data_IF_983859439076
#
_entry.id   IF_983859439076
#
_cell.length_a   1.000
_cell.length_b   1.000
_cell.length_c   1.000
_cell.angle_alpha   90.00
_cell.angle_beta   90.00
_cell.angle_gamma   90.00
#
_symmetry.space_group_name_H-M   'P 1'
#
loop_
_entity.id
_entity.type
_entity.pdbx_description
1 polymer ?
#
# COMPACT_ATOMS: atom_id res chain seq x y z
N UNK A 1 30.93 -7.04 -55.39
CA UNK A 1 29.77 -7.33 -55.60
C UNK A 1 29.80 -8.40 -54.35
N UNK A 2 30.17 -9.12 -53.79
CA UNK A 2 29.94 -9.81 -52.86
C UNK A 2 30.00 -9.44 -51.84
N UNK A 3 30.49 -8.14 -51.61
CA UNK A 3 30.24 -7.83 -50.05
C UNK A 3 29.35 -7.30 -49.68
N UNK A 4 28.86 -6.60 -51.10
CA UNK A 4 27.31 -6.20 -50.83
C UNK A 4 26.10 -7.31 -49.91
N UNK A 5 26.89 -8.25 -50.37
CA UNK A 5 25.78 -9.74 -49.91
C UNK A 5 26.03 -10.04 -48.39
N UNK A 6 27.22 -9.71 -48.33
CA UNK A 6 27.77 -9.81 -46.62
C UNK A 6 27.12 -9.20 -45.63
N UNK A 7 26.90 -7.79 -46.02
CA UNK A 7 26.45 -7.06 -45.52
C UNK A 7 24.92 -6.84 -45.20
N UNK A 8 24.22 -7.65 -46.14
CA UNK A 8 23.16 -7.44 -45.56
C UNK A 8 22.63 -8.60 -44.53
N UNK A 9 23.55 -9.35 -44.64
CA UNK A 9 23.48 -10.90 -43.99
C UNK A 9 23.15 -10.68 -42.43
N UNK A 10 24.04 -9.33 -42.29
CA UNK A 10 24.86 -8.87 -40.75
C UNK A 10 23.43 -8.20 -40.34
N UNK A 11 22.77 -7.08 -41.35
CA UNK A 11 22.09 -6.38 -40.30
C UNK A 11 20.85 -7.33 -40.34
N UNK A 12 20.45 -8.37 -41.34
CA UNK A 12 19.15 -8.97 -40.72
C UNK A 12 19.49 -9.64 -38.90
N UNK A 13 20.42 -10.06 -38.86
CA UNK A 13 20.47 -10.94 -37.64
C UNK A 13 20.76 -9.98 -36.27
N UNK A 14 20.80 -8.62 -36.93
CA UNK A 14 20.86 -8.03 -35.33
C UNK A 14 19.57 -7.45 -35.25
N UNK A 15 18.73 -7.46 -36.20
CA UNK A 15 17.19 -6.52 -36.10
C UNK A 15 16.80 -7.65 -34.57
N UNK A 16 16.38 -9.35 -35.35
CA UNK A 16 15.94 -10.40 -34.69
C UNK A 16 15.86 -10.27 -32.76
N UNK A 17 17.52 -10.06 -32.83
CA UNK A 17 17.42 -10.37 -31.20
C UNK A 17 16.98 -9.29 -30.37
N UNK A 18 17.16 -7.93 -30.66
CA UNK A 18 16.72 -6.93 -30.05
C UNK A 18 15.15 -7.26 -29.79
N UNK A 19 14.35 -7.66 -30.55
CA UNK A 19 13.04 -7.95 -30.22
C UNK A 19 12.56 -9.03 -29.52
N UNK A 20 13.10 -9.58 -29.51
CA UNK A 20 12.93 -10.63 -28.84
C UNK A 20 13.46 -10.38 -27.09
N UNK A 21 14.18 -9.81 -26.86
CA UNK A 21 14.76 -9.42 -25.49
C UNK A 21 13.91 -8.21 -24.52
N UNK A 22 13.09 -7.64 -25.42
CA UNK A 22 12.55 -6.31 -24.86
C UNK A 22 11.02 -7.28 -24.71
N UNK A 23 10.57 -8.12 -25.20
CA UNK A 23 9.05 -8.73 -25.00
C UNK A 23 9.31 -9.24 -23.74
N UNK A 24 10.51 -10.02 -23.79
CA UNK A 24 10.56 -10.88 -21.95
C UNK A 24 10.12 -9.82 -20.68
N UNK A 25 11.43 -8.67 -20.81
CA UNK A 25 10.94 -8.11 -19.70
C UNK A 25 9.71 -7.16 -20.09
N UNK A 26 8.82 -7.21 -20.63
CA UNK A 26 7.51 -6.21 -20.35
C UNK A 26 7.07 -7.40 -19.40
N UNK A 27 7.07 -8.33 -19.70
CA UNK A 27 6.00 -9.06 -18.76
C UNK A 27 5.68 -8.77 -17.48
N UNK A 28 6.26 -9.31 -17.12
CA UNK A 28 5.92 -8.88 -16.34
C UNK A 28 5.40 -8.54 -15.25
N UNK A 29 5.08 -9.01 -14.48
CA UNK A 29 4.69 -9.00 -13.29
C UNK A 29 4.91 -8.34 -12.43
N UNK A 30 5.33 -7.19 -12.89
CA UNK A 30 5.43 -5.90 -12.58
C UNK A 30 4.17 -5.28 -12.25
N UNK A 31 2.97 -5.76 -12.48
CA UNK A 31 2.10 -5.15 -12.20
C UNK A 31 1.36 -5.27 -10.53
N UNK A 32 2.38 -6.25 -9.77
CA UNK A 32 1.97 -6.33 -8.45
C UNK A 32 1.15 -4.88 -7.34
N UNK A 33 0.10 -4.74 -7.13
CA UNK A 33 -0.05 -3.80 -6.39
C UNK A 33 0.94 -3.83 -5.14
N UNK A 34 1.51 -2.74 -4.31
CA UNK A 34 2.49 -3.22 -3.24
C UNK A 34 1.64 -2.78 -2.08
N UNK A 35 1.72 -3.87 -0.99
CA UNK A 35 1.01 -4.32 0.16
C UNK A 35 1.08 -3.24 1.06
N UNK A 36 -0.03 -2.51 1.46
CA UNK A 36 -0.30 -0.92 2.14
C UNK A 36 0.00 -1.65 4.25
N UNK A 37 -0.20 -2.45 4.70
CA UNK A 37 -0.10 -3.29 5.46
C UNK A 37 -0.10 -4.92 5.32
N UNK A 38 1.08 -5.02 5.75
CA UNK A 38 1.91 -6.68 5.56
C UNK A 38 0.87 -7.39 6.61
N UNK A 39 0.59 -8.93 6.25
CA UNK A 39 -0.05 -9.53 7.54
C UNK A 39 -1.72 -9.85 6.72
N UNK A 40 -2.85 -10.24 7.84
CA UNK A 40 -3.93 -10.43 7.55
C UNK A 40 -5.11 -9.53 8.24
N UNK A 41 -5.95 -8.96 7.39
CA UNK A 41 -6.70 -7.72 7.94
C UNK A 41 -7.53 -8.81 8.88
N UNK A 42 -7.73 -8.00 10.38
CA UNK A 42 -8.21 -8.39 11.51
C UNK A 42 -9.46 -7.78 12.32
N UNK A 43 -9.51 -6.45 11.40
CA UNK A 43 -10.67 -5.61 11.67
C UNK A 43 -10.83 -4.28 10.93
N UNK A 44 -11.74 -4.19 10.50
CA UNK A 44 -12.58 -2.89 9.67
C UNK A 44 -13.32 -2.39 10.19
N UNK A 45 -12.94 -0.96 10.51
CA UNK A 45 -13.74 0.02 10.90
C UNK A 45 -14.79 1.03 10.09
N UNK A 46 -15.45 0.91 9.26
CA UNK A 46 -16.48 1.94 8.68
C UNK A 46 -16.79 3.69 9.61
N UNK A 47 -17.34 4.28 8.82
CA UNK A 47 -17.25 5.19 9.31
C UNK A 47 -17.84 6.02 8.16
N UNK A 48 -18.37 7.49 8.86
CA UNK A 48 -19.07 8.44 7.60
C UNK A 48 -18.72 8.69 5.88
N UNK A 49 -17.20 8.83 6.44
CA UNK A 49 -16.17 9.72 5.61
C UNK A 49 -15.27 8.30 4.56
N UNK A 50 -15.28 7.12 5.50
CA UNK A 50 -14.08 6.53 5.25
C UNK A 50 -14.16 5.02 6.07
N UNK A 51 -13.27 4.29 5.57
CA UNK A 51 -12.74 3.13 6.57
C UNK A 51 -11.26 2.94 7.01
N UNK A 52 -11.59 2.56 8.03
CA UNK A 52 -9.93 2.14 8.65
C UNK A 52 -9.70 0.66 8.65
N UNK A 53 -8.37 -0.27 7.99
CA UNK A 53 -8.30 -0.93 7.80
C UNK A 53 -7.26 -1.77 8.72
N UNK A 54 -7.42 -2.70 9.22
CA UNK A 54 -6.06 -2.86 10.44
C UNK A 54 -5.91 -4.39 10.26
N UNK A 55 -4.57 -4.77 10.18
CA UNK A 55 -3.36 -5.94 10.35
C UNK A 55 -3.06 -6.38 11.13
N UNK A 56 -3.17 -7.41 11.29
CA UNK A 56 -1.93 -8.32 12.12
C UNK A 56 -0.95 -8.74 11.55
N UNK A 57 0.53 -8.98 11.59
CA UNK A 57 1.39 -10.33 11.51
C UNK A 57 2.07 -10.17 12.65
N UNK A 58 1.95 -11.17 13.09
CA UNK A 58 2.71 -11.67 14.71
C UNK A 58 2.21 -10.64 15.36
N UNK A 59 3.67 -10.43 16.10
CA UNK A 59 3.05 -9.11 17.41
C UNK A 59 2.37 -7.70 16.85
N UNK A 60 2.54 -7.10 15.44
CA UNK A 60 2.92 -6.39 15.25
C UNK A 60 0.94 -5.80 14.72
N UNK A 61 0.73 -4.82 14.97
CA UNK A 61 -0.76 -4.33 14.60
C UNK A 61 -0.34 -2.91 13.15
N UNK A 62 -0.34 -3.12 12.19
CA UNK A 62 -0.41 -2.36 10.96
C UNK A 62 -1.90 -1.95 10.77
N UNK A 63 -2.09 -0.14 10.53
CA UNK A 63 -3.90 0.32 10.23
C UNK A 63 -3.21 1.46 9.14
N UNK A 64 -4.47 1.69 8.42
CA UNK A 64 -4.60 3.06 7.34
C UNK A 64 -5.91 3.39 7.50
N UNK A 65 -6.18 4.30 7.06
CA UNK A 65 -7.47 5.65 6.85
C UNK A 65 -7.68 5.08 5.14
N UNK A 66 -9.15 4.67 4.66
CA UNK A 66 -8.89 4.94 3.64
C UNK A 66 -10.21 6.09 3.18
N UNK A 67 -10.47 7.16 2.23
CA UNK A 67 -12.21 7.65 2.44
C UNK A 67 -12.63 6.77 1.31
N UNK A 68 -14.03 7.24 1.38
CA UNK A 68 -15.17 6.99 0.85
C UNK A 68 -14.98 6.86 -0.81
N UNK A 69 -14.57 7.65 -1.09
CA UNK A 69 -14.30 8.57 -2.27
C UNK A 69 -12.62 9.15 -2.55
N UNK A 70 -12.03 8.86 -3.44
CA UNK A 70 -10.46 8.74 -3.53
C UNK A 70 -11.16 10.36 -4.17
N UNK A 71 -10.20 11.38 -4.54
CA UNK A 71 -10.41 12.40 -5.18
C UNK A 71 -9.25 13.66 -4.63
N UNK A 72 -10.78 14.44 -4.37
CA UNK A 72 -9.76 16.07 -3.55
C UNK A 72 -8.85 15.77 -2.29
N UNK A 73 -7.81 16.22 -2.10
CA UNK A 73 -7.36 16.68 -1.17
C UNK A 73 -7.88 16.69 0.39
N UNK A 74 -8.09 15.97 1.57
CA UNK A 74 -8.81 16.46 2.88
C UNK A 74 -7.58 16.00 3.53
N UNK A 75 -7.95 16.22 4.91
CA UNK A 75 -7.12 16.03 5.93
C UNK A 75 -7.70 15.05 6.54
N UNK A 76 -6.92 13.42 6.73
CA UNK A 76 -6.89 12.42 7.02
C UNK A 76 -5.49 11.88 8.29
N UNK A 77 -6.17 10.88 9.09
CA UNK A 77 -5.42 10.42 9.86
C UNK A 77 -5.68 8.93 10.24
N UNK A 78 -5.17 8.69 11.04
CA UNK A 78 -4.99 7.25 11.19
C UNK A 78 -4.04 7.34 12.48
N UNK A 79 -4.52 6.62 13.53
CA UNK A 79 -2.99 6.45 14.81
C UNK A 79 -3.70 4.86 15.13
N UNK A 80 -3.05 4.34 15.59
CA UNK A 80 -2.31 3.06 16.37
C UNK A 80 -1.82 3.17 17.86
N UNK A 81 -2.48 2.85 18.90
CA UNK A 81 -1.86 2.54 20.34
C UNK A 81 -1.97 1.55 20.89
N UNK A 82 -1.00 0.72 21.26
CA UNK A 82 -0.33 0.02 21.93
C UNK A 82 -0.58 0.27 23.50
N UNK A 83 -1.38 -0.81 24.30
CA UNK A 83 -2.03 0.04 25.31
C UNK A 83 -0.69 0.38 26.53
N UNK A 84 -0.71 1.18 27.25
CA UNK A 84 0.18 1.87 27.91
C UNK A 84 1.59 2.25 27.31
N UNK A 85 1.60 2.73 26.02
CA UNK A 85 2.55 3.44 25.07
C UNK A 85 1.47 4.87 24.52
N UNK A 86 2.45 5.38 24.09
CA UNK A 86 1.83 6.51 23.09
C UNK A 86 1.25 6.15 21.62
N UNK A 87 0.59 6.90 21.31
CA UNK A 87 -0.24 6.45 19.68
C UNK A 87 0.52 7.09 18.89
N UNK A 88 0.84 6.22 17.52
CA UNK A 88 1.53 6.38 16.52
C UNK A 88 0.71 6.73 15.86
N UNK A 89 0.71 8.25 15.20
CA UNK A 89 -0.02 8.67 14.31
C UNK A 89 0.52 9.56 13.28
N UNK A 90 -0.79 9.29 12.17
CA UNK A 90 -0.21 9.98 10.80
C UNK A 90 -1.50 10.52 10.48
N UNK A 91 -1.09 12.13 10.07
CA UNK A 91 -2.09 12.73 9.79
C UNK A 91 -1.62 13.67 9.02
N UNK A 92 -2.29 14.52 7.96
CA UNK A 92 -2.13 15.15 7.11
C UNK A 92 -3.07 15.21 5.84
N UNK A 93 -2.75 15.50 4.64
CA UNK A 93 -3.51 16.24 3.51
C UNK A 93 -3.48 15.05 2.47
N UNK A 94 -4.41 14.18 2.21
CA UNK A 94 -4.13 13.04 1.21
C UNK A 94 -5.30 13.04 0.46
N UNK A 95 -4.75 11.81 -0.25
CA UNK A 95 -6.19 11.88 -1.64
C UNK A 95 -6.29 10.56 -1.19
N UNK A 96 -5.26 9.47 -1.13
CA UNK A 96 -6.05 8.25 -1.14
C UNK A 96 -5.78 7.46 0.28
N UNK A 97 -5.12 7.72 1.38
CA UNK A 97 -4.89 7.15 2.32
C UNK A 97 -4.08 8.25 3.75
N UNK A 98 -4.04 7.97 4.73
CA UNK A 98 -3.38 7.87 5.73
C UNK A 98 -3.04 6.68 6.16
N UNK A 99 -1.53 7.17 6.64
CA UNK A 99 -0.88 5.90 6.67
C UNK A 99 -0.52 5.06 5.67
N UNK A 100 0.58 3.83 5.71
CA UNK A 100 0.29 3.37 7.33
C UNK A 100 1.38 3.44 8.11
N UNK A 101 0.48 2.80 9.73
CA UNK A 101 1.18 3.34 10.90
C UNK A 101 1.06 1.76 11.44
N UNK A 102 2.21 1.52 12.00
CA UNK A 102 2.65 0.04 12.63
C UNK A 102 2.99 0.12 14.30
N UNK A 103 2.49 -0.86 14.72
CA UNK A 103 3.12 -0.75 16.23
C UNK A 103 3.57 -1.92 16.50
N UNK A 104 4.51 -2.46 17.73
CA UNK A 104 4.67 -3.61 18.07
C UNK A 104 3.51 -3.67 19.50
N UNK A 105 2.80 -4.32 19.22
CA UNK A 105 1.22 -4.26 20.41
C UNK A 105 1.59 -5.57 20.95
N UNK A 106 2.58 -6.92 20.98
CA UNK A 106 2.57 -8.42 21.28
C UNK A 106 1.01 -8.63 21.77
N UNK A 107 0.97 -8.59 22.77
CA UNK A 107 -0.33 -9.40 23.33
C UNK A 107 -1.29 -8.15 24.10
N UNK A 108 -0.62 -6.87 23.90
CA UNK A 108 -1.94 -6.02 24.62
C UNK A 108 -3.02 -5.52 23.42
N UNK A 109 -3.84 -4.94 24.35
CA UNK A 109 -4.91 -4.26 24.10
C UNK A 109 -4.47 -3.62 22.95
N UNK A 110 -4.86 -2.85 21.77
CA UNK A 110 -5.07 -1.43 21.04
C UNK A 110 -6.12 -0.91 20.42
N UNK A 111 -5.83 0.59 20.43
CA UNK A 111 -7.09 1.53 20.39
C UNK A 111 -6.33 1.88 18.78
N UNK A 112 -7.52 2.14 17.77
CA UNK A 112 -7.04 2.33 17.24
C UNK A 112 -8.10 3.47 16.13
N UNK A 113 -7.71 4.90 16.04
CA UNK A 113 -8.54 5.79 15.20
C UNK A 113 -8.46 6.04 13.87
N UNK A 114 -9.08 6.46 13.22
CA UNK A 114 -9.24 7.03 11.60
C UNK A 114 -10.40 8.19 11.64
N UNK A 115 -9.95 9.27 10.79
CA UNK A 115 -10.63 10.02 10.34
C UNK A 115 -10.48 10.68 8.91
N UNK A 116 -11.36 11.45 8.23
CA UNK A 116 -10.98 11.66 6.85
C UNK A 116 -12.46 12.92 6.51
N UNK A 117 -11.88 13.88 7.02
CA UNK A 117 -12.56 15.69 7.19
C UNK A 117 -13.49 15.58 7.97
N UNK A 118 -14.46 15.45 8.48
CA UNK A 118 -15.46 15.80 9.33
C UNK A 118 -15.92 14.42 10.26
N UNK A 119 -15.73 13.35 8.70
CA UNK A 119 -15.96 11.98 9.60
C UNK A 119 -14.75 10.93 10.25
N UNK A 120 -14.86 10.71 11.45
CA UNK A 120 -14.30 9.91 12.46
C UNK A 120 -14.66 8.46 12.95
N UNK A 121 -13.66 7.74 13.41
CA UNK A 121 -14.22 6.59 14.33
C UNK A 121 -12.98 6.15 15.25
N UNK A 122 -13.38 5.38 16.29
CA UNK A 122 -12.45 5.13 16.87
C UNK A 122 -13.13 3.45 17.93
N UNK A 123 -11.94 2.70 17.83
CA UNK A 123 -12.45 1.16 17.98
C UNK A 123 -12.39 0.95 19.33
N UNK A 124 -12.28 1.72 20.23
CA UNK A 124 -12.12 1.43 21.92
C UNK A 124 -10.58 0.83 21.90
N UNK A 125 -10.55 -0.09 22.74
CA UNK A 125 -9.48 -0.96 23.33
C UNK A 125 -10.06 -2.44 22.61
N UNK A 126 -9.04 -3.05 21.72
CA UNK A 126 -10.05 -4.44 20.92
C UNK A 126 -8.63 -5.04 20.96
N UNK A 127 -8.28 -5.86 20.31
CA UNK A 127 -7.60 -7.46 19.89
C UNK A 127 -6.77 -7.20 21.36
N UNK A 128 -7.25 -7.81 22.26
CA UNK A 128 -6.83 -8.44 23.56
C UNK A 128 -6.09 -9.19 23.66
#
# INVERSE_FOLDING_TARGET
MDMGALRRRVALGTAVLTVSGLLALAAPGTAQAAVVCPGREVVTLPFSTGTVHVFRRGEYICAYTAPKRSGAKRTMSVSVQARGNRPVVDRGRYTRRAGPVTVHAGHRCVRVKGAVGGGSVSSGWILC
#
